data_IF_337218568045
#
_entry.id   IF_337218568045
#
_cell.length_a   1.000
_cell.length_b   1.000
_cell.length_c   1.000
_cell.angle_alpha   90.00
_cell.angle_beta   90.00
_cell.angle_gamma   90.00
#
_symmetry.space_group_name_H-M   'P 1'
#
loop_
_entity.id
_entity.type
_entity.pdbx_description
1 polymer ?
#
# COMPACT_ATOMS: atom_id res chain seq x y z
N UNK A 1 14.64 -12.56 1.38
CA UNK A 1 14.70 -12.57 3.37
C UNK A 1 15.39 -12.12 3.71
N UNK A 2 15.44 -10.86 4.14
CA UNK A 2 16.50 -9.97 5.04
C UNK A 2 16.97 -10.52 6.49
N UNK A 3 17.99 -10.95 7.25
CA UNK A 3 18.50 -11.04 8.29
C UNK A 3 18.46 -9.62 8.51
N UNK A 4 18.46 -9.19 9.46
CA UNK A 4 18.84 -7.91 10.58
C UNK A 4 18.82 -6.75 9.53
N UNK A 5 18.62 -5.48 9.51
CA UNK A 5 18.69 -4.32 9.47
C UNK A 5 18.25 -4.04 7.24
N UNK A 6 18.04 -5.47 7.01
CA UNK A 6 17.68 -5.11 5.62
C UNK A 6 16.64 -4.80 5.13
N UNK A 7 15.90 -3.92 4.16
CA UNK A 7 14.75 -3.37 3.29
C UNK A 7 14.16 -4.49 2.90
N UNK A 8 12.69 -4.79 3.10
CA UNK A 8 11.87 -5.25 3.32
C UNK A 8 10.63 -5.09 2.93
N UNK A 9 9.51 -5.97 2.71
CA UNK A 9 7.98 -5.41 1.95
C UNK A 9 7.32 -5.42 3.09
N UNK A 10 8.09 -6.05 4.43
CA UNK A 10 7.21 -5.98 5.57
C UNK A 10 7.85 -4.40 6.51
N UNK A 11 8.67 -3.64 6.65
CA UNK A 11 9.39 -2.80 7.26
C UNK A 11 9.85 -1.65 6.85
N UNK A 12 9.43 -1.18 5.11
CA UNK A 12 10.17 -0.54 4.42
C UNK A 12 9.61 -0.46 2.85
N UNK A 13 9.64 1.07 2.19
CA UNK A 13 8.95 0.95 0.86
C UNK A 13 10.08 -0.01 0.08
N UNK A 14 9.31 -1.00 -1.31
CA UNK A 14 10.60 -1.52 -2.27
C UNK A 14 9.92 -1.12 -3.49
N UNK A 15 10.53 -1.51 -4.47
CA UNK A 15 10.00 -1.61 -5.68
C UNK A 15 9.09 -2.44 -6.05
N UNK A 16 8.60 -3.65 -5.55
CA UNK A 16 7.79 -4.67 -5.74
C UNK A 16 6.63 -3.88 -5.32
N UNK A 17 6.68 -3.19 -4.01
CA UNK A 17 5.85 -2.80 -3.44
C UNK A 17 4.92 -1.80 -4.02
N UNK A 18 5.90 -0.96 -4.37
CA UNK A 18 5.60 0.34 -5.59
C UNK A 18 4.75 -0.26 -6.79
N UNK A 19 5.18 -1.16 -7.57
CA UNK A 19 4.55 -1.74 -8.55
C UNK A 19 3.16 -2.26 -8.23
N UNK A 20 3.08 -2.97 -7.43
CA UNK A 20 1.81 -3.63 -6.92
C UNK A 20 0.95 -2.90 -6.89
N UNK A 21 1.12 -1.75 -6.28
CA UNK A 21 -0.09 -0.42 -5.34
C UNK A 21 0.04 0.21 -6.63
N UNK A 22 0.88 0.43 -7.43
CA UNK A 22 0.70 1.60 -9.00
C UNK A 22 0.05 0.21 -9.68
N UNK A 23 -0.11 -0.71 -10.35
CA UNK A 23 -1.04 -1.90 -11.17
C UNK A 23 -2.58 -1.71 -10.22
N UNK A 24 -2.50 -1.28 -9.04
CA UNK A 24 -4.00 -1.51 -7.87
C UNK A 24 -4.44 -0.31 -8.59
N UNK A 25 -3.85 0.68 -8.55
CA UNK A 25 -4.53 2.30 -8.28
C UNK A 25 -4.70 2.38 -9.68
N UNK A 26 -4.03 2.20 -10.72
CA UNK A 26 -4.33 2.49 -12.15
C UNK A 26 -5.69 1.60 -12.74
N UNK A 27 -5.60 0.22 -11.75
CA UNK A 27 -7.15 -0.72 -12.74
C UNK A 27 -8.11 -0.07 -11.56
N UNK A 28 -7.82 0.43 -10.26
CA UNK A 28 -9.12 1.07 -9.63
C UNK A 28 -9.62 2.43 -10.24
N UNK A 29 -8.78 3.14 -10.89
CA UNK A 29 -9.30 3.87 -11.72
C UNK A 29 -10.10 3.50 -13.27
N UNK A 30 -9.93 2.58 -13.68
CA UNK A 30 -10.46 1.99 -14.47
C UNK A 30 -12.16 1.45 -14.80
N UNK A 31 -12.34 0.98 -13.08
CA UNK A 31 -13.70 0.35 -12.84
C UNK A 31 -14.41 1.21 -12.18
N UNK A 32 -13.74 2.73 -11.84
CA UNK A 32 -15.57 3.40 -11.25
C UNK A 32 -15.02 5.00 -11.67
N UNK A 33 -15.90 5.33 -11.56
CA UNK A 33 -16.33 7.00 -12.08
C UNK A 33 -15.41 7.95 -10.64
N UNK A 34 -15.48 7.20 -9.49
CA UNK A 34 -15.08 7.74 -8.22
C UNK A 34 -13.68 8.11 -8.15
N UNK A 35 -13.22 9.20 -7.36
CA UNK A 35 -12.04 10.11 -7.18
C UNK A 35 -11.66 8.91 -6.28
N UNK A 36 -10.47 8.17 -6.91
CA UNK A 36 -9.69 6.84 -6.38
C UNK A 36 -8.43 7.56 -5.51
N UNK A 37 -8.01 7.79 -4.73
CA UNK A 37 -6.85 8.95 -4.45
C UNK A 37 -5.60 8.12 -4.48
N UNK A 38 -5.82 6.68 -3.47
CA UNK A 38 -4.23 5.64 -3.71
C UNK A 38 -4.91 4.04 -3.46
N UNK A 39 -3.56 3.78 -3.72
CA UNK A 39 -4.01 2.09 -3.47
C UNK A 39 -3.21 1.81 -2.36
N UNK A 40 -3.70 0.54 -1.27
CA UNK A 40 -2.84 0.08 -0.57
C UNK A 40 -2.59 -0.92 -0.54
N UNK A 41 -1.42 -2.24 -0.70
CA UNK A 41 -1.14 -3.56 -0.53
C UNK A 41 -0.57 -3.41 1.09
N UNK A 42 -0.56 -4.45 1.73
CA UNK A 42 0.20 -5.10 2.84
C UNK A 42 1.41 -6.34 2.51
N UNK A 43 2.09 -5.66 3.08
CA UNK A 43 3.46 -6.20 3.25
C UNK A 43 3.47 -8.21 3.11
N UNK A 44 2.98 -8.35 4.02
CA UNK A 44 1.96 -9.82 4.51
C UNK A 44 1.41 -10.79 3.24
N UNK A 45 1.12 -9.74 2.70
CA UNK A 45 0.71 -10.36 0.60
C UNK A 45 1.44 -10.42 0.22
N UNK A 46 2.61 -10.08 -0.03
CA UNK A 46 3.68 -10.22 -1.07
C UNK A 46 4.80 -11.07 0.09
N UNK A 47 4.31 -12.13 -1.02
CA UNK A 47 5.47 -13.68 -0.78
C UNK A 47 6.70 -14.02 -0.81
N UNK A 48 7.02 -13.58 -2.26
CA UNK A 48 8.43 -13.45 -2.98
C UNK A 48 8.70 -12.44 -3.41
N UNK A 49 10.40 -12.53 -4.27
CA UNK A 49 10.70 -11.30 -4.55
C UNK A 49 10.72 -11.89 -6.16
N UNK A 50 10.75 -11.16 -7.01
CA UNK A 50 11.11 -11.52 -8.65
C UNK A 50 12.63 -11.39 -8.85
N UNK A 51 13.51 -12.38 -8.99
CA UNK A 51 14.80 -12.29 -9.51
C UNK A 51 14.65 -10.97 -10.75
N UNK A 52 16.18 -10.64 -10.84
CA UNK A 52 16.68 -10.15 -12.48
C UNK A 52 16.32 -11.37 -13.23
N UNK A 53 16.37 -10.73 -14.50
CA UNK A 53 16.04 -11.60 -15.74
C UNK A 53 14.70 -11.81 -16.14
N UNK A 54 14.04 -13.13 -16.97
CA UNK A 54 12.25 -12.76 -17.87
C UNK A 54 11.68 -13.11 -16.36
N UNK A 55 10.77 -12.54 -16.51
CA UNK A 55 9.70 -12.61 -15.50
C UNK A 55 8.65 -13.98 -16.17
N UNK A 56 8.27 -14.85 -15.12
CA UNK A 56 7.69 -15.54 -16.21
C UNK A 56 6.06 -15.45 -15.13
N UNK A 57 4.66 -16.08 -15.41
CA UNK A 57 3.79 -15.91 -14.80
C UNK A 57 3.90 -17.08 -13.81
N UNK A 58 4.40 -17.83 -13.42
CA UNK A 58 4.69 -18.29 -12.32
C UNK A 58 5.09 -17.84 -10.80
N UNK A 59 6.91 -17.52 -11.60
CA UNK A 59 6.90 -15.97 -10.51
C UNK A 59 5.89 -15.04 -9.77
N UNK A 60 5.09 -14.49 -11.05
CA UNK A 60 3.98 -13.47 -10.87
C UNK A 60 3.38 -13.94 -9.31
N UNK A 61 2.33 -15.21 -9.86
CA UNK A 61 1.77 -15.87 -9.19
C UNK A 61 2.36 -16.29 -7.59
N UNK A 62 3.32 -16.50 -7.51
CA UNK A 62 4.20 -16.92 -6.20
C UNK A 62 4.25 -15.20 -5.71
N UNK A 63 4.36 -14.77 -5.92
CA UNK A 63 4.39 -13.19 -4.99
C UNK A 63 3.18 -12.83 -4.75
N UNK A 64 1.94 -12.76 -5.48
CA UNK A 64 0.75 -12.45 -4.59
C UNK A 64 -0.19 -14.03 -4.53
N UNK A 65 0.48 -15.17 -4.13
CA UNK A 65 0.00 -16.45 -4.23
C UNK A 65 -1.66 -16.61 -3.22
N UNK A 66 -2.55 -15.83 -2.65
CA UNK A 66 -3.84 -16.28 -2.01
C UNK A 66 -4.77 -15.70 -2.96
N UNK A 67 -4.80 -15.35 -3.94
CA UNK A 67 -5.96 -15.28 -4.77
C UNK A 67 -6.80 -13.69 -4.29
N UNK A 68 -6.56 -12.86 -3.91
CA UNK A 68 -7.61 -11.83 -3.64
C UNK A 68 -7.71 -11.16 -4.72
N UNK A 69 -8.43 -10.20 -4.08
CA UNK A 69 -9.38 -9.70 -4.94
C UNK A 69 -8.95 -8.14 -5.07
N UNK A 70 -9.01 -7.29 -6.08
CA UNK A 70 -8.88 -5.62 -5.63
C UNK A 70 -10.46 -5.07 -5.38
N UNK A 71 -10.15 -4.39 -3.96
CA UNK A 71 -11.27 -3.99 -3.47
C UNK A 71 -11.63 -2.06 -3.86
N UNK A 72 -12.48 -1.25 -3.91
CA UNK A 72 -12.88 -0.23 -3.37
C UNK A 72 -13.30 0.29 -1.78
N UNK A 73 -12.34 1.00 -1.63
CA UNK A 73 -13.05 1.47 -0.45
C UNK A 73 -13.30 3.16 0.29
N UNK A 74 -14.46 2.90 0.94
CA UNK A 74 -14.88 4.43 1.55
C UNK A 74 -14.47 4.60 2.77
N UNK A 75 -13.66 5.51 2.85
CA UNK A 75 -13.35 5.98 4.12
C UNK A 75 -12.90 7.31 5.01
N UNK A 76 -13.02 7.59 5.79
CA UNK A 76 -12.64 8.73 6.32
C UNK A 76 -10.95 9.02 6.54
N UNK A 77 -10.39 10.27 6.28
CA UNK A 77 -9.07 10.54 6.90
C UNK A 77 -8.28 10.27 7.99
N UNK A 78 -9.21 10.39 9.23
CA UNK A 78 -9.24 9.79 10.50
C UNK A 78 -8.69 8.55 10.62
N UNK A 79 -9.46 7.34 9.92
CA UNK A 79 -9.32 6.21 9.57
C UNK A 79 -8.00 5.63 8.60
N UNK A 80 -7.76 6.26 8.03
CA UNK A 80 -6.46 6.40 7.36
C UNK A 80 -5.35 6.49 8.11
N UNK A 81 -5.45 7.59 8.52
CA UNK A 81 -4.28 7.84 9.95
C UNK A 81 -3.78 6.68 10.42
N UNK A 82 -5.40 6.23 11.45
CA UNK A 82 -5.17 5.25 12.25
C UNK A 82 -4.46 3.95 11.36
N UNK A 83 -5.11 3.80 10.03
CA UNK A 83 -4.63 2.91 9.19
C UNK A 83 -2.80 2.90 9.05
N UNK A 84 -2.35 3.75 8.86
CA UNK A 84 -1.14 4.18 8.81
C UNK A 84 -0.23 3.81 10.05
N UNK A 85 -0.72 4.67 11.16
CA UNK A 85 -0.20 3.99 12.40
C UNK A 85 -0.13 3.05 12.79
N UNK A 86 -1.43 2.00 12.64
CA UNK A 86 -1.11 0.60 12.77
C UNK A 86 -0.23 0.09 11.70
N UNK A 87 0.22 0.52 10.70
CA UNK A 87 1.13 -0.50 9.00
C UNK A 87 2.68 0.00 10.15
N UNK A 88 2.64 1.10 10.61
CA UNK A 88 4.34 1.33 11.28
C UNK A 88 4.40 1.18 12.55
N UNK A 89 2.87 0.27 13.20
CA UNK A 89 3.85 0.27 14.45
C UNK A 89 4.84 -0.28 15.16
N UNK A 90 5.24 -1.20 14.12
CA UNK A 90 6.32 -2.30 14.64
C UNK A 90 7.57 -1.75 14.21
N UNK A 91 7.83 -0.65 13.56
CA UNK A 91 8.96 -0.55 12.75
C UNK A 91 10.26 -0.16 13.90
N UNK A 92 11.37 -0.47 13.39
CA UNK A 92 11.34 -0.85 11.93
C UNK A 92 11.67 -2.47 12.21
N UNK A 93 10.85 -2.98 13.20
CA UNK A 93 10.83 -4.55 12.60
C UNK A 93 9.89 -4.96 11.90
N UNK A 94 9.49 -6.03 11.36
CA UNK A 94 8.96 -6.72 10.03
C UNK A 94 7.28 -6.73 10.75
N UNK A 95 6.53 -6.07 10.27
CA UNK A 95 5.18 -6.38 10.41
C UNK A 95 3.80 -6.51 8.70
N UNK A 96 3.60 -8.14 9.00
CA UNK A 96 2.63 -8.08 8.01
C UNK A 96 1.65 -6.97 7.33
N UNK A 97 1.07 -6.49 8.42
CA UNK A 97 0.21 -4.78 8.03
C UNK A 97 1.04 -3.46 7.51
N UNK A 98 2.37 -3.81 7.36
CA UNK A 98 2.99 -2.80 6.59
C UNK A 98 2.47 -2.40 5.51
N UNK A 99 1.84 -1.28 5.33
CA UNK A 99 1.76 -0.93 3.69
C UNK A 99 2.07 0.04 2.90
N UNK A 100 2.48 -0.72 1.48
CA UNK A 100 3.10 -0.52 0.65
C UNK A 100 1.98 0.61 0.37
N UNK A 101 2.14 1.88 -0.80
CA UNK A 101 1.50 2.71 -0.75
C UNK A 101 1.66 3.06 -2.64
N UNK A 102 0.45 3.72 -3.47
CA UNK A 102 0.54 4.29 -4.78
C UNK A 102 -0.31 5.30 -4.49
N UNK A 103 -0.03 6.85 -5.15
CA UNK A 103 -0.90 7.89 -5.10
C UNK A 103 -0.78 8.89 -4.16
N UNK A 104 0.17 7.85 -2.91
CA UNK A 104 0.25 8.39 -1.40
C UNK A 104 1.48 8.83 -1.63
N UNK A 105 1.78 9.32 -0.08
CA UNK A 105 3.46 10.06 0.37
C UNK A 105 2.96 9.33 2.15
N UNK A 106 4.11 9.21 2.56
CA UNK A 106 3.70 8.74 4.09
C UNK A 106 5.18 8.89 4.82
N UNK A 107 5.44 9.79 5.91
CA UNK A 107 6.59 10.46 6.60
C UNK A 107 6.02 10.14 7.93
N UNK A 108 6.77 9.03 8.40
CA UNK A 108 7.07 8.34 10.14
C UNK A 108 8.29 8.74 10.50
N UNK A 109 7.47 8.63 12.08
CA UNK A 109 9.19 8.22 12.92
C UNK A 109 9.33 7.30 13.82
N UNK A 110 9.47 6.58 13.42
CA UNK A 110 9.68 4.77 14.02
C UNK A 110 10.54 5.27 15.50
N UNK A 111 10.86 6.25 16.20
CA UNK A 111 11.20 6.50 17.75
C UNK A 111 10.04 7.00 18.42
N UNK A 112 9.38 7.46 17.69
CA UNK A 112 7.80 7.42 18.65
C UNK A 112 7.00 6.63 19.05
N UNK A 113 6.51 6.36 19.81
CA UNK A 113 5.38 5.45 20.67
C UNK A 113 4.61 4.90 19.24
N UNK A 114 4.27 3.66 19.38
CA UNK A 114 3.23 3.61 18.23
C UNK A 114 1.95 4.02 18.73
N UNK A 115 1.33 4.08 17.48
CA UNK A 115 0.34 5.31 17.58
C UNK A 115 0.17 6.74 17.73
N UNK A 116 1.45 7.03 17.65
CA UNK A 116 1.87 8.32 17.15
C UNK A 116 3.31 8.88 16.30
N UNK A 117 3.04 8.15 15.42
CA UNK A 117 4.42 7.91 14.90
C UNK A 117 4.73 8.41 13.39
N UNK A 118 2.91 8.80 12.68
CA UNK A 118 2.86 9.22 11.61
C UNK A 118 3.18 10.42 11.67
N UNK A 119 3.63 11.27 10.86
CA UNK A 119 4.26 12.56 10.63
C UNK A 119 3.62 13.58 9.55
N UNK A 120 3.42 12.93 8.69
CA UNK A 120 2.89 13.37 7.53
C UNK A 120 2.12 12.20 6.42
N UNK A 121 1.08 12.13 5.78
CA UNK A 121 0.45 11.83 5.23
C UNK A 121 -0.57 12.68 4.25
N UNK A 122 0.19 12.45 2.90
CA UNK A 122 -0.33 13.11 1.70
C UNK A 122 -1.05 12.27 0.48
N UNK A 123 -1.88 12.66 -0.25
CA UNK A 123 -2.36 12.19 -1.49
C UNK A 123 -2.00 12.91 -2.43
N UNK A 124 -1.65 12.39 -3.96
CA UNK A 124 -1.81 13.39 -5.05
C UNK A 124 -2.71 13.67 -5.57
N UNK A 125 -3.37 14.95 -5.36
CA UNK A 125 -4.07 15.60 -6.02
C UNK A 125 -4.31 16.05 -7.68
N UNK A 126 -5.26 15.38 -8.43
CA UNK A 126 -5.04 15.25 -9.91
C UNK A 126 -5.14 16.97 -10.40
N UNK A 127 -6.02 17.87 -9.85
CA UNK A 127 -6.32 19.00 -10.13
C UNK A 127 -5.27 19.92 -9.94
N UNK A 128 -4.65 19.68 -8.41
CA UNK A 128 -3.75 20.94 -8.01
C UNK A 128 -2.42 20.39 -8.70
N UNK A 129 -2.52 19.04 -9.22
CA UNK A 129 -1.01 18.51 -9.41
C UNK A 129 0.19 18.49 -8.43
N UNK A 130 -0.31 18.12 -7.01
CA UNK A 130 0.36 18.53 -5.98
C UNK A 130 -0.19 17.71 -4.98
N UNK A 131 0.95 17.20 -4.09
CA UNK A 131 0.73 16.55 -2.93
C UNK A 131 0.20 17.22 -1.94
N UNK A 132 -1.13 16.83 -1.40
CA UNK A 132 -2.58 17.44 -0.62
C UNK A 132 -2.57 16.80 0.85
N UNK A 133 -2.37 17.31 2.27
CA UNK A 133 -2.48 16.80 3.39
C UNK A 133 -3.87 16.42 3.06
N UNK A 134 -3.85 14.35 4.03
CA UNK A 134 -5.51 14.01 4.32
C UNK A 134 -5.95 14.51 5.26
N UNK A 135 -7.17 15.20 4.91
CA UNK A 135 -7.88 15.89 6.08
C UNK A 135 -8.97 14.83 6.66
N UNK A 136 -8.98 14.63 8.53
CA UNK A 136 -9.80 13.93 9.08
C UNK A 136 -11.08 14.03 8.62
N UNK A 137 -12.18 14.91 8.66
CA UNK A 137 -13.08 14.41 8.16
C UNK A 137 -13.80 14.70 6.88
N UNK A 138 -12.90 14.19 5.68
CA UNK A 138 -12.70 14.14 4.78
C UNK A 138 -13.17 12.47 4.52
N UNK A 139 -13.93 12.19 3.27
CA UNK A 139 -13.91 10.41 2.96
C UNK A 139 -13.20 10.79 1.68
N UNK A 140 -12.51 9.54 1.61
CA UNK A 140 -11.34 8.90 0.36
C UNK A 140 -12.02 7.86 -0.11
N UNK A 141 -12.16 7.46 -1.11
CA UNK A 141 -11.87 6.26 -1.68
C UNK A 141 -11.03 5.69 -2.11
N UNK A 142 -10.22 4.75 -1.69
CA UNK A 142 -9.00 4.23 -1.81
C UNK A 142 -9.31 2.54 -2.61
N UNK A 143 -7.80 1.78 -2.74
CA UNK A 143 -8.31 1.11 -3.81
C UNK A 143 -7.23 -0.14 -2.53
N UNK A 144 -7.66 -1.46 -2.68
CA UNK A 144 -6.80 -2.32 -1.43
C UNK A 144 -6.66 -4.12 -1.98
N UNK A 145 -6.11 -4.37 -1.71
CA UNK A 145 -6.96 -5.92 -1.63
C UNK A 145 -8.18 -6.74 -0.34
N UNK A 146 -8.88 -7.07 -0.90
CA UNK A 146 -10.31 -7.58 -0.22
C UNK A 146 -9.76 -8.31 1.39
N UNK A 147 -8.87 -9.08 1.88
CA UNK A 147 -8.30 -9.44 2.67
C UNK A 147 -8.14 -8.25 3.32
N UNK A 148 -6.75 -7.07 3.31
CA UNK A 148 -7.03 -5.75 4.12
C UNK A 148 -8.38 -5.02 4.25
N UNK A 149 -9.14 -5.14 2.58
CA UNK A 149 -10.50 -4.30 3.41
C UNK A 149 -11.54 -4.76 4.09
N UNK A 150 -11.82 -5.64 4.50
CA UNK A 150 -12.16 -6.92 5.57
C UNK A 150 -11.60 -6.59 6.94
N UNK A 151 -10.40 -6.13 6.97
CA UNK A 151 -9.60 -6.06 8.43
C UNK A 151 -8.64 -6.91 9.02
N UNK A 152 -8.41 -7.69 7.20
CA UNK A 152 -6.82 -8.22 7.87
C UNK A 152 -5.70 -7.84 8.45
N UNK A 153 -4.89 -8.40 8.51
CA UNK A 153 -3.55 -8.10 9.01
C UNK A 153 -4.16 -7.32 10.57
N UNK A 154 -5.00 -7.52 11.01
CA UNK A 154 -5.51 -6.70 12.30
C UNK A 154 -6.11 -4.65 12.22
N UNK A 155 -6.05 -4.67 10.86
CA UNK A 155 -7.20 -3.07 10.51
C UNK A 155 -8.09 -2.81 10.25
N UNK A 156 -8.84 -3.03 12.14
CA UNK A 156 -10.16 -2.99 12.31
C UNK A 156 -10.76 -1.43 11.99
N UNK A 157 -10.29 -0.53 11.22
CA UNK A 157 -10.84 0.28 10.83
C UNK A 157 -11.23 0.49 9.92
N UNK A 158 -10.66 -0.56 8.68
CA UNK A 158 -11.21 -0.89 7.30
C UNK A 158 -12.24 -2.05 7.41
N UNK A 159 -12.20 -3.13 8.90
CA UNK A 159 -13.34 -4.04 9.07
C UNK A 159 -14.52 -3.28 9.33
N UNK A 160 -14.80 -1.62 10.23
CA UNK A 160 -15.77 -1.47 10.26
C UNK A 160 -16.28 -0.58 8.97
N UNK A 161 -15.43 0.34 7.85
CA UNK A 161 -15.85 0.44 6.52
C UNK A 161 -16.38 -0.96 5.57
N UNK A 162 -15.75 -2.05 5.68
CA UNK A 162 -16.74 -3.46 5.50
C UNK A 162 -17.48 -3.55 6.25
N UNK A 163 -18.23 -3.83 7.15
CA UNK A 163 -19.10 -3.63 8.31
C UNK A 163 -20.29 -3.12 7.98
N UNK A 164 -20.17 -1.22 7.53
CA UNK A 164 -21.01 -0.54 7.10
C UNK A 164 -21.22 -0.62 5.57
N UNK A 165 -20.92 -1.50 4.89
CA UNK A 165 -21.21 -1.63 3.40
C UNK A 165 -20.34 -0.52 2.49
N UNK A 166 -19.10 0.31 3.27
CA UNK A 166 -18.50 1.11 2.46
C UNK A 166 -17.30 0.47 1.36
N UNK A 167 -17.35 -0.85 1.36
CA UNK A 167 -16.57 -1.58 0.20
C UNK A 167 -17.33 -2.69 -0.54
N UNK A 168 -16.16 -2.04 -2.00
CA UNK A 168 -16.73 -2.83 -3.26
C UNK A 168 -15.69 -3.59 -3.52
N UNK A 169 -16.43 -5.42 -3.41
CA UNK A 169 -15.05 -5.74 -4.00
C UNK A 169 -15.40 -6.09 -5.52
N UNK A 170 -14.32 -5.79 -6.35
CA UNK A 170 -14.39 -5.43 -7.88
C UNK A 170 -14.48 -7.43 -8.31
N UNK A 171 -13.68 -8.19 -8.10
CA UNK A 171 -13.95 -9.34 -8.33
C UNK A 171 -12.13 -9.54 -9.29
N UNK A 172 -11.75 -8.69 -9.05
CA UNK A 172 -10.00 -9.28 -10.29
C UNK A 172 -9.16 -9.60 -9.44
N UNK A 173 -8.48 -10.30 -10.00
CA UNK A 173 -7.54 -10.83 -9.51
C UNK A 173 -5.91 -10.11 -9.06
N UNK A 174 -5.49 -10.22 -7.64
CA UNK A 174 -4.04 -9.02 -7.40
C UNK A 174 -3.34 -9.99 -8.39
N UNK A 175 -3.33 -11.11 -8.84
CA UNK A 175 -1.58 -11.63 -9.47
C UNK A 175 -1.85 -11.16 -10.82
N UNK A 176 -3.11 -11.29 -11.51
CA UNK A 176 -2.90 -11.06 -12.95
C UNK A 176 -3.07 -9.68 -12.98
N UNK A 177 -3.45 -8.10 -11.79
CA UNK A 177 -3.38 -7.22 -12.20
C UNK A 177 -2.01 -6.51 -11.84
N UNK A 178 -0.81 -7.60 -11.22
CA UNK A 178 0.31 -7.32 -11.09
C UNK A 178 1.25 -7.58 -12.52
N UNK A 179 0.48 -8.79 -13.03
CA UNK A 179 1.30 -9.22 -14.58
C UNK A 179 0.57 -8.03 -15.82
N UNK A 180 -0.45 -7.46 -15.51
CA UNK A 180 -0.80 -6.22 -16.35
C UNK A 180 -0.07 -4.92 -16.20
N UNK A 181 0.47 -5.01 -15.13
CA UNK A 181 0.96 -3.82 -14.90
C UNK A 181 2.64 -3.68 -15.10
N UNK A 182 3.34 -5.16 -14.80
CA UNK A 182 4.96 -5.47 -15.35
C UNK A 182 4.70 -5.86 -16.75
N UNK A 183 3.62 -6.05 -17.39
CA UNK A 183 3.61 -5.80 -19.26
C UNK A 183 3.60 -4.61 -19.38
N UNK A 184 2.92 -4.24 -18.83
CA UNK A 184 2.63 -1.95 -19.09
C UNK A 184 3.73 -1.47 -19.16
N UNK A 185 5.27 -1.91 -18.61
CA UNK A 185 6.46 -1.73 -18.27
C UNK A 185 7.26 -2.20 -19.15
N UNK A 186 8.37 -0.77 -19.92
CA UNK A 186 9.06 -1.27 -21.29
C UNK A 186 10.27 -1.82 -19.54
N UNK A 187 10.66 -1.14 -18.34
CA UNK A 187 12.10 -1.59 -17.67
C UNK A 187 11.14 -1.23 -16.49
N UNK A 188 11.65 -1.89 -15.32
CA UNK A 188 11.56 -1.96 -14.22
C UNK A 188 12.66 -1.35 -13.83
N UNK A 189 12.65 0.15 -12.87
CA UNK A 189 13.78 0.66 -12.05
C UNK A 189 14.06 0.34 -10.95
N UNK A 190 15.38 -0.11 -10.59
CA UNK A 190 15.63 -0.73 -8.87
C UNK A 190 15.82 0.27 -7.93
N UNK A 191 15.06 1.67 -7.88
CA UNK A 191 15.02 2.67 -6.98
C UNK A 191 13.83 2.73 -6.34
N UNK A 192 14.03 2.54 -4.97
CA UNK A 192 12.41 3.42 -4.16
C UNK A 192 12.66 5.41 -4.49
N UNK A 193 10.95 5.54 -4.38
CA UNK A 193 10.35 6.39 -4.98
C UNK A 193 10.53 7.68 -3.74
N UNK A 194 10.90 7.16 -2.44
CA UNK A 194 10.32 7.88 -1.09
C UNK A 194 9.32 8.07 -1.12
N UNK A 195 7.75 7.55 -1.42
CA UNK A 195 6.81 7.01 -1.10
C UNK A 195 6.59 6.64 0.77
N UNK A 196 7.45 6.17 1.09
CA UNK A 196 7.12 5.80 2.58
C UNK A 196 8.57 6.16 3.11
N UNK A 197 8.84 7.37 4.55
CA UNK A 197 10.35 7.66 4.82
C UNK A 197 10.01 7.50 6.11
N UNK A 198 11.00 6.63 6.99
CA UNK A 198 11.13 7.08 7.90
C UNK A 198 12.14 8.40 8.80
N UNK A 199 11.50 9.16 8.84
CA UNK A 199 12.14 10.37 9.25
C UNK A 199 13.51 10.15 10.89
N UNK A 200 12.81 9.12 11.75
CA UNK A 200 14.12 8.32 12.45
C UNK A 200 15.32 7.97 11.83
N UNK A 201 15.43 7.09 10.64
CA UNK A 201 16.51 6.68 9.91
C UNK A 201 17.34 7.85 9.22
N UNK A 202 16.86 9.12 9.34
CA UNK A 202 17.48 10.11 8.00
C UNK A 202 18.15 10.55 9.34
N UNK A 203 18.39 10.88 10.68
CA UNK A 203 18.91 11.64 11.22
C UNK A 203 19.92 11.17 11.92
N UNK A 204 20.33 9.50 11.83
CA UNK A 204 21.62 9.37 11.82
C UNK A 204 22.75 9.30 10.78
N UNK A 205 22.49 10.05 9.86
CA UNK A 205 23.37 10.10 9.18
C UNK A 205 24.66 11.83 8.73
#
# INVERSE_FOLDING_TARGET
>A
RSSEGLVSVRNSETVLGNIITDGMLTKAKQFTNKKVVMALQNGGGIREAISAGNITTGQVITVLPYGNTLALMDVTGADLKAAFEHSVKDAPKESGGFLHISGAKLEYDSSKEAGSRVVSLKYYDEATKAYVDVADNETYTVATNAFTAKGGDGFNMFKKAYEAGRVTDLGLSDWENLKEQLLSMKEIKFTTEGRIVDTAATQEK
#
